data_IF_954545377003
#
_entry.id   IF_954545377003
#
_cell.length_a   1.000
_cell.length_b   1.000
_cell.length_c   1.000
_cell.angle_alpha   90.00
_cell.angle_beta   90.00
_cell.angle_gamma   90.00
#
_symmetry.space_group_name_H-M   'P 1'
#
loop_
_entity.id
_entity.type
_entity.pdbx_description
1 polymer ?
#
# COMPACT_ATOMS: atom_id res chain seq x y z
N UNK A 1 -38.32 76.43 2.83
CA UNK A 1 -36.75 76.39 3.02
C UNK A 1 -36.48 75.03 2.85
N UNK A 2 -35.85 74.34 1.77
CA UNK A 2 -34.91 73.21 2.06
C UNK A 2 -34.83 72.41 3.39
N UNK A 3 -34.17 71.05 3.19
CA UNK A 3 -33.97 70.23 2.49
C UNK A 3 -33.57 68.46 2.89
N UNK A 4 -34.71 67.69 2.74
CA UNK A 4 -33.95 66.48 2.24
C UNK A 4 -32.64 65.97 2.90
N UNK A 5 -32.93 64.67 3.35
CA UNK A 5 -31.98 63.13 3.06
C UNK A 5 -32.63 61.97 3.74
N UNK A 6 -33.07 61.42 2.62
CA UNK A 6 -33.28 59.72 2.85
C UNK A 6 -32.37 58.70 3.46
N UNK A 7 -32.64 57.54 3.94
CA UNK A 7 -31.88 56.47 4.20
C UNK A 7 -33.10 55.28 3.53
N UNK A 8 -32.59 54.45 2.69
CA UNK A 8 -33.45 53.32 2.44
C UNK A 8 -32.11 53.18 1.66
N UNK A 9 -31.61 51.41 1.59
CA UNK A 9 -30.59 51.11 0.75
C UNK A 9 -29.13 50.79 0.94
N UNK A 10 -28.70 49.51 1.71
CA UNK A 10 -27.18 49.19 1.41
C UNK A 10 -26.50 48.02 2.25
N UNK A 11 -27.53 46.59 1.84
CA UNK A 11 -27.35 45.16 2.26
C UNK A 11 -26.99 44.47 1.36
N UNK A 12 -27.11 44.82 -0.33
CA UNK A 12 -26.42 43.66 -0.95
C UNK A 12 -25.35 43.84 -1.40
N UNK A 13 -24.58 44.82 -1.25
CA UNK A 13 -22.91 45.02 -1.18
C UNK A 13 -21.88 44.16 -0.78
N UNK A 14 -21.75 44.22 0.72
CA UNK A 14 -20.85 43.43 1.36
C UNK A 14 -20.79 42.33 1.44
N UNK A 15 -21.59 41.32 0.69
CA UNK A 15 -22.09 39.60 0.48
C UNK A 15 -20.76 39.31 -0.83
N UNK A 16 -20.88 40.43 -1.68
CA UNK A 16 -20.39 39.92 -2.54
C UNK A 16 -18.61 40.16 -2.95
N UNK A 17 -18.10 41.24 -2.46
CA UNK A 17 -16.68 41.43 -1.86
C UNK A 17 -15.84 40.45 -1.08
N UNK A 18 -16.92 39.76 -0.05
CA UNK A 18 -16.18 38.67 0.85
C UNK A 18 -16.20 37.31 0.57
N UNK A 19 -16.85 36.93 -0.87
CA UNK A 19 -16.70 36.09 -1.79
C UNK A 19 -15.44 35.93 -2.87
N UNK A 20 -15.13 37.21 -3.26
CA UNK A 20 -14.32 37.45 -4.16
C UNK A 20 -13.42 37.58 -3.43
N UNK A 21 -12.69 38.08 -2.13
CA UNK A 21 -11.50 38.31 -1.31
C UNK A 21 -10.95 36.56 -0.76
N UNK A 22 -11.88 35.41 -0.95
CA UNK A 22 -11.77 34.41 -0.33
C UNK A 22 -11.19 33.64 -1.90
N UNK A 23 -11.79 34.10 -3.04
CA UNK A 23 -11.42 32.99 -4.23
C UNK A 23 -10.26 33.85 -4.41
N UNK A 24 -9.88 35.04 -4.54
CA UNK A 24 -8.03 35.63 -5.03
C UNK A 24 -7.65 34.76 -3.76
N UNK A 25 -7.39 34.71 -2.46
CA UNK A 25 -6.74 34.16 -1.41
C UNK A 25 -6.42 32.77 -1.83
N UNK A 26 -7.52 31.41 -2.27
CA UNK A 26 -7.26 30.64 -2.79
C UNK A 26 -7.04 30.48 -4.15
N UNK A 27 -6.80 31.21 -5.10
CA UNK A 27 -5.86 31.47 -6.34
C UNK A 27 -4.38 31.66 -5.71
N UNK A 28 -3.98 32.33 -5.08
CA UNK A 28 -3.57 32.43 -4.84
C UNK A 28 -2.15 31.48 -4.14
N UNK A 29 -2.90 30.87 -3.19
CA UNK A 29 -1.94 29.83 -2.50
C UNK A 29 -2.01 28.45 -3.18
N UNK A 30 -3.10 28.51 -4.51
CA UNK A 30 -2.76 27.27 -5.56
C UNK A 30 -1.45 27.73 -6.46
N UNK A 31 -1.50 28.95 -6.87
CA UNK A 31 -0.43 29.36 -7.71
C UNK A 31 1.16 29.25 -6.73
N UNK A 32 1.41 29.78 -5.27
CA UNK A 32 1.94 29.51 -5.20
C UNK A 32 2.24 27.98 -4.55
N UNK A 33 1.59 26.94 -4.49
CA UNK A 33 2.04 25.31 -4.58
C UNK A 33 2.43 24.99 -5.75
N UNK A 34 2.00 25.59 -6.64
CA UNK A 34 2.58 25.64 -8.34
C UNK A 34 3.94 25.70 -8.25
N UNK A 35 4.14 27.07 -7.87
CA UNK A 35 5.84 27.16 -8.11
C UNK A 35 6.56 26.92 -7.05
N UNK A 36 6.33 26.39 -6.03
CA UNK A 36 6.99 25.44 -5.25
C UNK A 36 7.61 24.11 -5.91
N UNK A 37 6.46 23.49 -6.61
CA UNK A 37 6.50 21.72 -6.85
C UNK A 37 7.20 22.42 -7.99
N UNK A 38 7.11 23.02 -8.95
CA UNK A 38 8.47 23.45 -9.70
C UNK A 38 9.48 23.95 -10.05
N UNK A 39 9.49 24.47 -8.71
CA UNK A 39 11.29 24.88 -8.05
C UNK A 39 11.94 23.45 -7.48
N UNK A 40 10.67 22.71 -6.90
CA UNK A 40 11.50 21.18 -6.46
C UNK A 40 12.36 20.37 -7.36
N UNK A 41 11.22 20.53 -8.78
CA UNK A 41 11.73 19.68 -10.43
C UNK A 41 12.87 20.22 -10.59
N UNK A 42 13.29 21.44 -10.75
CA UNK A 42 14.47 21.79 -11.26
C UNK A 42 16.07 21.13 -10.07
N UNK A 43 16.08 20.61 -8.34
CA UNK A 43 17.32 20.63 -7.73
C UNK A 43 17.13 19.32 -7.22
N UNK A 44 16.22 18.44 -7.99
CA UNK A 44 16.21 16.70 -7.66
C UNK A 44 17.34 15.99 -8.99
N UNK A 45 18.14 16.79 -9.68
CA UNK A 45 18.93 16.22 -11.14
C UNK A 45 19.86 15.73 -10.47
N UNK A 46 20.63 15.83 -9.53
CA UNK A 46 22.11 15.76 -9.47
C UNK A 46 22.73 14.97 -7.67
N UNK A 47 22.34 14.08 -7.40
CA UNK A 47 22.86 13.09 -6.32
C UNK A 47 21.49 12.07 -5.60
N UNK A 48 21.87 10.86 -6.59
CA UNK A 48 20.56 10.00 -5.98
C UNK A 48 21.45 9.22 -4.98
N UNK A 49 20.68 9.63 -3.65
CA UNK A 49 21.65 8.96 -2.60
C UNK A 49 20.76 7.42 -1.89
N UNK A 50 21.09 6.56 -2.13
CA UNK A 50 20.28 5.50 -1.98
C UNK A 50 19.60 4.76 -0.77
N UNK A 51 19.58 5.75 0.40
CA UNK A 51 19.34 5.06 2.08
C UNK A 51 18.00 4.96 1.94
N UNK A 52 17.36 3.61 2.50
CA UNK A 52 15.88 3.07 2.77
C UNK A 52 15.41 4.00 3.53
N UNK A 53 16.01 5.04 4.63
CA UNK A 53 15.45 5.37 6.23
C UNK A 53 16.66 6.28 6.13
N UNK A 54 15.90 7.94 5.88
CA UNK A 54 16.69 9.30 5.96
C UNK A 54 15.65 9.85 7.01
N UNK A 55 16.01 9.75 8.42
CA UNK A 55 15.23 10.66 9.58
C UNK A 55 15.64 11.90 8.82
N UNK A 56 14.49 12.70 8.75
CA UNK A 56 14.52 14.00 8.04
C UNK A 56 14.81 14.93 9.50
N UNK A 57 15.01 16.29 9.25
CA UNK A 57 15.55 16.91 9.99
C UNK A 57 14.12 16.75 11.10
N UNK A 58 13.53 16.78 11.29
CA UNK A 58 12.28 16.38 12.01
C UNK A 58 12.49 15.02 13.03
N UNK A 59 13.36 14.34 12.37
CA UNK A 59 13.45 12.98 13.03
C UNK A 59 11.98 11.76 12.53
N UNK A 60 11.81 12.21 11.61
CA UNK A 60 10.31 11.57 11.04
C UNK A 60 11.27 10.28 9.81
N UNK A 61 11.04 9.20 9.45
CA UNK A 61 11.24 8.49 8.68
C UNK A 61 10.89 9.23 7.39
N UNK A 62 11.83 9.10 6.38
CA UNK A 62 11.50 9.60 4.47
C UNK A 62 12.29 8.28 3.95
N UNK A 63 10.97 7.33 3.08
CA UNK A 63 11.67 6.85 1.86
C UNK A 63 12.13 7.58 0.69
N UNK A 64 13.02 6.38 0.27
CA UNK A 64 14.17 6.81 -0.87
C UNK A 64 13.70 6.48 -2.66
N UNK A 65 12.86 5.68 -2.41
CA UNK A 65 12.72 5.43 -4.19
C UNK A 65 10.82 6.02 -4.06
N UNK A 66 10.97 7.01 -3.94
CA UNK A 66 9.67 7.73 -4.94
C UNK A 66 10.06 8.06 -6.00
N UNK A 67 10.18 7.91 -7.71
CA UNK A 67 10.46 8.44 -8.40
C UNK A 67 9.24 8.84 -8.98
N UNK A 68 8.77 10.25 -9.14
CA UNK A 68 7.05 10.65 -10.19
C UNK A 68 6.80 10.35 -11.01
N UNK A 69 8.32 9.50 -11.88
CA UNK A 69 7.88 8.70 -13.19
C UNK A 69 7.41 7.19 -13.37
N UNK A 70 7.82 6.63 -11.85
CA UNK A 70 7.42 5.19 -11.66
C UNK A 70 6.03 5.52 -10.56
N UNK A 71 6.24 6.55 -10.51
CA UNK A 71 4.53 6.70 -9.48
C UNK A 71 3.27 6.70 -10.15
N UNK A 72 3.79 6.84 -11.61
CA UNK A 72 2.37 6.88 -12.24
C UNK A 72 1.65 4.71 -11.96
N UNK A 73 1.24 4.93 -10.87
CA UNK A 73 0.58 3.77 -10.25
C UNK A 73 -0.44 3.02 -11.79
N UNK A 74 -0.09 1.63 -11.95
CA UNK A 74 0.09 1.77 -13.26
C UNK A 74 -1.30 1.73 -13.99
N UNK A 75 -1.58 3.36 -14.15
CA UNK A 75 -3.06 3.23 -15.20
C UNK A 75 -3.39 1.97 -16.15
N UNK A 76 -4.49 1.56 -15.83
CA UNK A 76 -4.90 0.44 -16.88
C UNK A 76 -4.70 0.13 -18.25
N UNK A 77 -3.79 -0.09 -19.07
CA UNK A 77 -3.17 -0.68 -20.45
C UNK A 77 -4.27 -0.15 -20.89
N UNK A 78 -4.22 1.07 -22.26
CA UNK A 78 -5.18 1.40 -22.87
C UNK A 78 -4.58 1.54 -24.43
N UNK A 79 -5.90 1.48 -24.88
CA UNK A 79 -5.15 2.12 -26.64
C UNK A 79 -3.91 2.86 -26.90
N UNK A 80 -4.29 3.64 -25.73
CA UNK A 80 -3.25 5.06 -25.87
C UNK A 80 -2.47 4.91 -24.90
N UNK A 81 -2.26 4.04 -24.22
CA UNK A 81 -0.98 3.89 -22.95
C UNK A 81 -0.70 2.40 -22.96
N UNK A 82 0.30 1.82 -24.00
CA UNK A 82 0.91 0.66 -24.22
C UNK A 82 1.04 0.44 -22.92
N UNK A 83 1.11 -1.15 -22.25
CA UNK A 83 1.45 -1.58 -21.25
C UNK A 83 3.42 -1.85 -21.25
N UNK A 84 3.82 -0.97 -20.14
CA UNK A 84 5.06 -0.82 -19.93
C UNK A 84 5.97 -2.16 -19.48
N UNK A 85 7.02 -2.89 -19.71
CA UNK A 85 7.93 -3.43 -19.23
C UNK A 85 7.81 -3.25 -17.37
N UNK A 86 7.08 -4.75 -16.51
CA UNK A 86 7.08 -4.64 -15.60
C UNK A 86 8.51 -4.77 -14.33
N UNK A 87 9.52 -5.28 -15.14
CA UNK A 87 10.59 -5.29 -14.37
C UNK A 87 11.63 -3.96 -14.52
N UNK A 88 12.62 -4.23 -13.34
CA UNK A 88 14.03 -3.57 -13.21
C UNK A 88 14.93 -3.20 -14.40
N UNK A 89 15.04 -2.05 -14.39
CA UNK A 89 15.94 -1.61 -15.90
C UNK A 89 17.20 -2.08 -15.67
N UNK A 90 17.35 -3.36 -15.59
CA UNK A 90 18.73 -4.32 -15.43
C UNK A 90 19.30 -4.24 -16.65
N UNK A 91 20.68 -4.13 -16.94
CA UNK A 91 21.96 -4.27 -18.29
C UNK A 91 21.83 -5.43 -18.76
N UNK A 92 22.28 -6.50 -17.69
CA UNK A 92 22.18 -7.82 -18.03
C UNK A 92 22.03 -8.61 -16.33
N UNK A 93 22.09 -9.67 -15.82
CA UNK A 93 21.65 -10.42 -14.98
C UNK A 93 22.54 -10.36 -13.80
N UNK A 94 23.52 -9.62 -13.84
CA UNK A 94 24.78 -9.25 -12.56
C UNK A 94 24.16 -7.60 -12.68
N UNK A 95 23.17 -6.96 -13.15
CA UNK A 95 23.53 -5.40 -12.81
C UNK A 95 22.74 -5.42 -11.51
N UNK A 96 23.55 -4.78 -10.21
CA UNK A 96 22.80 -4.45 -9.37
C UNK A 96 22.99 -2.77 -9.14
N UNK A 97 23.21 -2.09 -9.90
CA UNK A 97 22.83 -0.53 -9.70
C UNK A 97 21.96 0.31 -10.38
N UNK A 98 20.55 -0.35 -10.97
CA UNK A 98 19.31 0.21 -11.91
C UNK A 98 18.56 -0.36 -10.92
N UNK A 99 17.87 0.11 -9.89
CA UNK A 99 16.09 -0.26 -9.50
C UNK A 99 15.44 0.68 -10.45
N UNK A 100 15.41 1.52 -11.17
CA UNK A 100 14.51 2.33 -11.94
C UNK A 100 13.62 1.04 -12.72
N UNK A 101 12.34 1.43 -12.32
CA UNK A 101 11.24 0.46 -13.75
C UNK A 101 11.61 0.75 -15.00
N UNK A 102 12.19 -0.54 -15.95
CA UNK A 102 12.36 -0.59 -17.43
C UNK A 102 11.33 0.71 -18.05
N UNK A 103 11.96 1.50 -18.67
CA UNK A 103 10.72 2.46 -19.57
C UNK A 103 10.38 1.79 -21.18
N UNK A 104 11.04 0.87 -21.51
CA UNK A 104 10.56 -0.18 -22.18
C UNK A 104 8.75 -0.71 -22.44
N UNK A 105 8.40 -0.89 -23.61
CA UNK A 105 7.19 -1.16 -23.76
C UNK A 105 7.40 -3.05 -23.58
N UNK A 106 6.50 -3.41 -22.61
CA UNK A 106 6.69 -4.87 -22.77
C UNK A 106 6.09 -5.42 -23.90
N UNK A 107 6.56 -6.52 -24.61
CA UNK A 107 6.46 -7.61 -25.81
C UNK A 107 4.94 -8.25 -25.78
N UNK A 108 4.33 -7.77 -26.79
CA UNK A 108 2.78 -8.87 -26.86
C UNK A 108 2.31 -10.08 -25.87
N UNK A 109 1.64 -10.33 -24.90
CA UNK A 109 1.16 -10.99 -24.28
C UNK A 109 2.53 -11.90 -23.34
N UNK A 110 3.36 -10.65 -22.75
CA UNK A 110 4.10 -10.87 -21.80
C UNK A 110 4.04 -9.42 -20.60
N UNK A 111 4.28 -9.54 -19.65
CA UNK A 111 4.94 -8.61 -18.92
C UNK A 111 5.99 -7.88 -19.03
N UNK A 112 7.38 -8.32 -19.98
CA UNK A 112 8.14 -7.84 -19.92
C UNK A 112 8.53 -7.06 -21.12
N UNK A 113 9.32 -6.55 -21.37
CA UNK A 113 10.30 -6.02 -22.91
C UNK A 113 11.25 -7.01 -23.07
N UNK A 114 12.21 -6.81 -24.30
CA UNK A 114 12.77 -7.87 -25.36
C UNK A 114 13.71 -8.53 -24.30
N UNK A 115 14.33 -7.27 -23.47
CA UNK A 115 15.50 -7.24 -22.75
C UNK A 115 15.39 -7.93 -21.70
N UNK A 116 14.10 -8.87 -20.98
CA UNK A 116 13.94 -8.63 -19.63
C UNK A 116 13.15 -9.65 -19.39
N UNK A 117 13.33 -10.61 -20.24
CA UNK A 117 12.13 -11.98 -20.19
C UNK A 117 12.76 -12.59 -19.59
N UNK A 118 13.69 -13.00 -19.00
CA UNK A 118 14.20 -13.88 -17.65
C UNK A 118 13.83 -12.42 -16.33
N UNK A 119 12.88 -11.86 -16.40
CA UNK A 119 13.30 -11.11 -14.94
C UNK A 119 13.09 -11.28 -13.74
N UNK A 120 11.92 -12.67 -13.65
CA UNK A 120 11.78 -13.75 -12.73
C UNK A 120 13.35 -14.08 -12.02
N UNK A 121 14.26 -14.45 -13.12
CA UNK A 121 15.42 -15.02 -13.24
C UNK A 121 16.23 -14.33 -11.89
N UNK A 122 16.15 -12.86 -12.75
CA UNK A 122 17.00 -11.42 -12.13
C UNK A 122 16.36 -11.53 -10.39
N UNK A 123 14.93 -11.07 -10.42
CA UNK A 123 14.44 -10.99 -9.35
C UNK A 123 14.67 -12.35 -7.90
N UNK A 124 15.45 -13.41 -8.69
CA UNK A 124 15.52 -14.42 -7.35
C UNK A 124 17.00 -14.06 -6.83
N UNK A 125 17.65 -13.20 -7.12
CA UNK A 125 18.92 -12.52 -6.79
C UNK A 125 18.75 -12.09 -5.28
N UNK A 126 17.47 -11.55 -5.09
CA UNK A 126 16.89 -10.90 -4.06
C UNK A 126 16.33 -11.64 -3.08
N UNK A 127 16.22 -12.64 -3.03
CA UNK A 127 15.12 -13.85 -2.31
C UNK A 127 16.26 -14.77 -1.37
N UNK A 128 15.98 -14.78 -0.30
CA UNK A 128 16.19 -15.29 0.66
C UNK A 128 16.39 -17.09 0.51
N UNK A 129 15.74 -17.73 -0.46
CA UNK A 129 15.17 -18.47 -0.79
C UNK A 129 14.11 -19.35 0.48
N UNK A 130 13.88 -18.64 1.47
CA UNK A 130 12.73 -18.94 2.49
C UNK A 130 11.48 -18.30 2.33
N UNK A 131 11.12 -18.12 0.92
CA UNK A 131 10.29 -17.58 0.56
C UNK A 131 8.78 -18.36 0.62
N UNK A 132 7.67 -18.20 1.17
CA UNK A 132 6.47 -19.46 1.36
C UNK A 132 5.71 -19.53 -0.27
N UNK A 133 5.05 -20.59 -0.29
CA UNK A 133 4.30 -20.53 -1.57
C UNK A 133 3.09 -20.40 -1.81
N UNK A 134 2.56 -19.88 -2.72
CA UNK A 134 0.91 -19.68 -3.02
C UNK A 134 0.26 -20.83 -2.61
N UNK A 135 -0.51 -20.39 -1.76
CA UNK A 135 -1.22 -21.32 -0.77
C UNK A 135 -2.70 -21.02 -1.56
N UNK A 136 -3.33 -20.73 -1.92
CA UNK A 136 -4.81 -20.05 -2.14
C UNK A 136 -5.89 -20.69 -1.38
N UNK A 137 -5.93 -22.81 -1.89
CA UNK A 137 -6.49 -23.41 -0.93
C UNK A 137 -6.79 -23.34 0.56
N UNK A 138 -5.69 -23.20 1.39
CA UNK A 138 -5.58 -22.79 2.88
C UNK A 138 -6.18 -21.70 3.16
N UNK A 139 -5.89 -20.41 2.38
CA UNK A 139 -6.64 -19.41 2.64
C UNK A 139 -7.67 -19.09 2.20
N UNK A 140 -8.31 -20.21 1.42
CA UNK A 140 -9.86 -20.04 1.23
C UNK A 140 -10.71 -21.02 1.75
N UNK A 141 -10.34 -21.09 3.05
CA UNK A 141 -11.16 -21.63 4.39
C UNK A 141 -12.11 -20.59 4.60
N UNK A 142 -13.57 -21.06 4.72
CA UNK A 142 -14.45 -20.31 5.04
C UNK A 142 -14.02 -19.20 6.60
N UNK A 143 -13.62 -20.00 7.02
CA UNK A 143 -13.39 -19.11 8.81
C UNK A 143 -12.16 -18.35 8.54
N UNK A 144 -10.88 -18.62 7.60
CA UNK A 144 -10.14 -18.40 7.07
C UNK A 144 -10.27 -17.10 6.04
N UNK A 145 -11.07 -17.08 5.34
CA UNK A 145 -11.36 -16.16 3.99
C UNK A 145 -11.80 -14.93 4.71
N UNK A 146 -12.83 -15.05 5.78
CA UNK A 146 -13.91 -14.09 6.35
C UNK A 146 -12.96 -13.63 7.58
N UNK A 147 -12.20 -14.00 8.11
CA UNK A 147 -11.64 -13.29 9.43
C UNK A 147 -10.18 -13.11 9.31
N UNK A 148 -9.33 -13.26 8.62
CA UNK A 148 -8.05 -12.96 8.09
C UNK A 148 -8.25 -11.59 7.22
N UNK A 149 -6.68 -11.10 7.35
CA UNK A 149 -7.22 -10.00 6.08
C UNK A 149 -5.80 -9.94 5.23
N UNK A 150 -5.41 -8.52 4.71
CA UNK A 150 -3.84 -8.12 4.19
C UNK A 150 -2.52 -8.86 4.84
N UNK A 151 -3.16 -8.08 6.42
CA UNK A 151 -1.97 -8.00 7.43
C UNK A 151 -1.67 -9.48 7.75
N UNK A 152 -2.76 -10.53 8.12
CA UNK A 152 -2.61 -11.65 8.82
C UNK A 152 -1.73 -12.37 7.47
N UNK A 153 -2.04 -12.33 6.09
CA UNK A 153 -1.61 -12.58 5.02
C UNK A 153 0.26 -12.56 4.36
N UNK A 154 0.30 -11.59 4.59
CA UNK A 154 1.59 -10.66 4.85
C UNK A 154 2.57 -11.65 6.23
N UNK A 155 2.13 -11.66 6.98
CA UNK A 155 2.83 -12.09 8.35
C UNK A 155 2.79 -13.80 7.83
N UNK A 156 2.38 -14.18 6.88
CA UNK A 156 1.82 -15.66 7.02
C UNK A 156 1.31 -16.52 8.09
N UNK A 157 0.37 -15.68 8.61
CA UNK A 157 -0.47 -16.24 9.76
C UNK A 157 -1.84 -16.09 9.80
N UNK A 158 -2.22 -17.55 10.14
CA UNK A 158 -3.45 -17.85 10.19
C UNK A 158 -3.60 -18.06 11.76
N UNK A 159 -4.68 -16.93 12.65
CA UNK A 159 -4.59 -16.95 14.33
C UNK A 159 -5.75 -17.65 14.46
N UNK A 160 -4.94 -18.58 14.99
CA UNK A 160 -6.10 -19.86 15.69
C UNK A 160 -7.15 -19.54 16.10
N UNK A 161 -7.53 -18.81 16.98
CA UNK A 161 -8.38 -17.99 17.98
C UNK A 161 -9.35 -17.56 17.39
N UNK A 162 -8.76 -16.75 16.31
CA UNK A 162 -9.56 -15.50 15.45
C UNK A 162 -10.52 -17.37 14.18
N UNK A 163 -10.03 -17.78 14.15
CA UNK A 163 -10.99 -18.70 13.08
C UNK A 163 -11.33 -19.71 13.69
N UNK A 164 -11.42 -20.07 15.38
CA UNK A 164 -11.87 -20.84 16.13
C UNK A 164 -13.80 -19.90 16.40
N UNK A 165 -13.13 -18.60 16.59
CA UNK A 165 -14.10 -17.57 16.80
C UNK A 165 -15.22 -17.64 15.53
N UNK A 166 -14.36 -17.17 14.66
CA UNK A 166 -15.49 -17.12 13.73
C UNK A 166 -16.37 -18.48 13.12
N UNK A 167 -15.63 -19.16 13.19
CA UNK A 167 -16.39 -20.86 13.24
C UNK A 167 -18.07 -20.79 14.24
N UNK A 168 -17.48 -20.45 15.66
CA UNK A 168 -18.51 -19.93 17.11
C UNK A 168 -19.42 -19.16 16.26
N UNK A 169 -19.58 -17.98 15.77
CA UNK A 169 -20.08 -17.43 15.55
C UNK A 169 -21.00 -17.32 13.98
N UNK A 170 -20.03 -18.19 13.14
CA UNK A 170 -20.93 -18.44 11.68
C UNK A 170 -21.80 -19.65 12.01
N UNK A 171 -21.49 -21.05 12.39
CA UNK A 171 -22.18 -21.99 13.26
C UNK A 171 -23.59 -21.49 14.13
N UNK A 172 -23.65 -20.38 15.05
CA UNK A 172 -24.65 -19.83 15.45
C UNK A 172 -25.73 -18.91 14.67
N UNK A 173 -25.11 -18.42 13.21
CA UNK A 173 -26.06 -17.73 12.37
C UNK A 173 -26.50 -18.60 11.47
N UNK A 174 -25.41 -19.61 10.60
CA UNK A 174 -26.06 -20.43 9.82
C UNK A 174 -26.30 -21.83 9.95
N UNK A 175 -26.13 -22.72 10.96
CA UNK A 175 -26.43 -23.97 11.79
C UNK A 175 -25.58 -24.89 10.83
N UNK A 176 -25.51 -24.96 9.89
CA UNK A 176 -24.69 -26.25 9.07
C UNK A 176 -23.77 -25.75 7.90
N UNK A 177 -23.82 -24.45 7.66
CA UNK A 177 -22.56 -24.18 6.77
C UNK A 177 -22.40 -22.82 6.71
N UNK A 178 -20.99 -22.51 6.61
CA UNK A 178 -20.39 -20.93 6.71
C UNK A 178 -20.41 -20.47 5.26
N UNK A 179 -20.69 -19.53 4.61
CA UNK A 179 -20.40 -18.69 3.48
C UNK A 179 -19.13 -17.93 3.86
N UNK A 180 -18.23 -18.12 2.99
CA UNK A 180 -16.84 -17.71 2.25
C UNK A 180 -16.93 -16.32 3.15
N UNK A 181 -17.38 -15.42 2.97
CA UNK A 181 -17.70 -14.05 3.10
C UNK A 181 -18.42 -13.88 4.51
N UNK A 182 -18.87 -14.22 5.61
CA UNK A 182 -19.37 -13.61 6.82
C UNK A 182 -18.95 -12.60 6.96
N UNK A 183 -20.10 -11.70 7.34
CA UNK A 183 -19.46 -9.98 7.72
C UNK A 183 -19.38 -10.19 9.30
N UNK A 184 -20.03 -11.21 9.69
CA UNK A 184 -19.91 -11.45 11.19
C UNK A 184 -18.44 -11.72 11.63
N UNK A 185 -17.57 -12.44 11.17
CA UNK A 185 -16.18 -12.08 11.30
C UNK A 185 -15.37 -11.58 10.55
N UNK A 186 -16.00 -9.83 10.52
CA UNK A 186 -15.19 -8.96 9.79
C UNK A 186 -14.65 -8.65 10.49
N UNK A 187 -15.28 -8.44 12.26
CA UNK A 187 -14.29 -7.86 13.30
C UNK A 187 -13.48 -8.38 13.75
N UNK A 188 -13.24 -9.92 13.62
CA UNK A 188 -12.14 -10.25 14.46
C UNK A 188 -10.38 -9.97 13.33
N UNK A 189 -11.13 -9.37 12.40
CA UNK A 189 -9.66 -9.15 11.45
C UNK A 189 -8.43 -8.73 11.94
N UNK A 190 -7.36 -9.41 12.29
CA UNK A 190 -6.25 -8.68 13.04
C UNK A 190 -5.85 -7.25 12.07
N UNK A 191 -5.19 -6.01 13.01
CA UNK A 191 -5.04 -5.07 12.79
C UNK A 191 -3.50 -4.41 13.09
N UNK A 192 -2.85 -3.80 12.44
CA UNK A 192 -1.84 -3.22 12.67
C UNK A 192 -1.97 -2.27 14.06
N UNK A 193 -1.26 -2.59 14.93
CA UNK A 193 -0.88 -1.84 16.42
C UNK A 193 -2.01 -2.72 17.37
N UNK A 194 -2.78 -3.58 16.90
CA UNK A 194 -4.22 -3.88 17.93
C UNK A 194 -3.34 -5.01 18.81
N UNK A 195 -2.12 -5.87 18.72
CA UNK A 195 -1.34 -6.75 19.77
C UNK A 195 -0.73 -5.72 20.66
N UNK A 196 -0.01 -4.66 20.35
CA UNK A 196 1.04 -3.72 21.21
C UNK A 196 -0.20 -3.15 22.44
N UNK A 197 -1.35 -2.37 21.77
CA UNK A 197 -2.67 -1.52 22.37
C UNK A 197 -3.22 -2.45 23.44
N UNK A 198 -3.92 -3.55 22.55
CA UNK A 198 -4.36 -4.75 23.98
C UNK A 198 -3.23 -5.32 25.03
N UNK A 199 -1.79 -5.42 24.48
CA UNK A 199 -0.65 -5.30 25.78
C UNK A 199 -0.33 -4.13 26.76
N UNK A 200 -0.95 -3.31 26.17
CA UNK A 200 -0.76 -1.77 27.21
C UNK A 200 -2.19 -1.71 27.93
N UNK A 201 -3.25 -2.22 27.41
CA UNK A 201 -4.46 -1.27 27.69
C UNK A 201 -5.56 -2.55 28.43
N UNK A 202 -4.86 -3.77 27.72
CA UNK A 202 -5.90 -4.52 27.97
C UNK A 202 -7.19 -5.07 26.67
N UNK A 203 -7.38 -3.64 26.29
CA UNK A 203 -8.20 -3.71 24.79
C UNK A 203 -8.14 -2.76 23.91
N UNK A 204 -8.87 -3.13 22.38
CA UNK A 204 -8.37 -2.91 21.31
C UNK A 204 -9.12 -1.23 21.28
N UNK A 205 -10.11 -1.02 21.88
CA UNK A 205 -11.02 0.30 21.75
C UNK A 205 -10.46 1.63 22.10
N UNK A 206 -9.23 1.88 22.13
CA UNK A 206 -8.29 3.21 21.37
C UNK A 206 -7.70 3.10 20.98
N UNK A 207 -8.52 2.08 19.20
CA UNK A 207 -7.52 1.87 18.34
C UNK A 207 -7.50 3.34 17.35
N UNK A 208 -6.03 4.64 17.11
CA UNK A 208 -6.13 5.04 16.40
C UNK A 208 -5.85 4.66 14.84
N UNK A 209 -6.83 4.97 14.27
CA UNK A 209 -6.93 4.80 12.20
C UNK A 209 -6.14 5.98 11.62
N UNK A 210 -4.96 5.88 12.06
CA UNK A 210 -4.06 7.13 10.99
C UNK A 210 -3.58 6.21 10.62
N UNK A 211 -3.90 6.24 8.95
CA UNK A 211 -3.36 5.41 7.96
C UNK A 211 -1.99 6.29 7.30
N UNK A 212 -1.11 6.67 7.93
CA UNK A 212 -0.18 7.08 6.76
C UNK A 212 1.35 6.40 7.58
N UNK A 213 2.26 6.43 6.33
CA UNK A 213 3.29 5.43 6.26
C UNK A 213 3.92 5.45 7.88
N UNK A 214 4.21 6.84 8.20
CA UNK A 214 5.16 6.58 9.68
C UNK A 214 4.45 6.39 11.15
N UNK A 215 2.94 5.69 10.82
CA UNK A 215 2.50 5.59 11.66
C UNK A 215 1.80 3.86 11.39
N UNK A 216 1.46 3.54 10.42
CA UNK A 216 1.11 2.42 10.22
C UNK A 216 2.68 1.38 9.79
N UNK A 217 4.02 1.90 9.67
CA UNK A 217 5.18 1.89 9.87
C UNK A 217 5.46 1.46 11.84
N UNK A 218 5.47 2.01 12.59
CA UNK A 218 5.37 2.14 13.58
C UNK A 218 4.26 0.73 14.09
N UNK A 219 3.25 1.17 13.41
CA UNK A 219 2.37 -0.13 14.19
C UNK A 219 2.93 -1.47 13.87
N UNK A 220 2.81 -1.50 12.83
CA UNK A 220 3.64 -3.17 12.39
C UNK A 220 5.17 -3.54 13.20
N UNK A 221 5.88 -2.71 13.91
CA UNK A 221 7.46 -3.06 14.10
C UNK A 221 7.10 -3.22 15.22
N UNK A 222 6.37 -2.11 16.15
CA UNK A 222 5.30 -2.76 17.38
C UNK A 222 5.20 -3.93 17.62
N UNK A 223 4.36 -4.22 16.88
CA UNK A 223 3.69 -5.79 17.63
C UNK A 223 4.81 -6.61 17.02
N UNK A 224 4.99 -6.27 16.09
CA UNK A 224 6.34 -7.26 15.32
C UNK A 224 8.03 -7.18 15.18
N UNK A 225 8.23 -7.14 16.45
CA UNK A 225 10.04 -6.18 16.52
C UNK A 225 10.70 -7.16 15.78
N UNK A 226 10.39 -8.55 15.45
CA UNK A 226 11.33 -9.27 14.67
C UNK A 226 11.26 -8.95 13.01
N UNK A 227 10.44 -8.05 12.50
CA UNK A 227 10.51 -7.48 11.12
C UNK A 227 11.23 -6.39 10.86
N UNK A 228 12.15 -6.65 9.87
CA UNK A 228 13.21 -5.41 9.75
C UNK A 228 13.35 -4.95 8.21
N UNK A 229 13.02 -3.83 8.16
CA UNK A 229 12.89 -2.57 7.30
C UNK A 229 14.55 -3.63 6.18
N UNK A 230 13.86 -3.16 4.72
CA UNK A 230 15.14 -3.86 3.92
C UNK A 230 14.36 -2.87 2.60
N UNK A 231 15.67 -2.84 1.57
CA UNK A 231 15.44 -2.40 0.07
C UNK A 231 14.62 -3.78 -0.72
N UNK A 232 14.01 -3.04 -1.68
CA UNK A 232 14.02 -4.01 -2.73
C UNK A 232 14.80 -5.31 -2.80
N UNK A 233 16.01 -4.38 -3.50
CA UNK A 233 17.47 -5.27 -3.89
C UNK A 233 18.11 -5.86 -2.96
N UNK A 234 18.09 -5.73 -1.67
CA UNK A 234 18.22 -6.05 -0.68
C UNK A 234 17.76 -7.85 -0.32
N UNK A 235 18.77 -8.76 -0.21
CA UNK A 235 18.19 -10.21 0.27
C UNK A 235 17.72 -10.51 1.73
N UNK A 236 17.05 -10.93 2.41
CA UNK A 236 16.97 -10.83 3.71
C UNK A 236 17.25 -12.28 4.26
N UNK A 237 17.50 -11.91 5.35
CA UNK A 237 18.23 -13.05 6.29
C UNK A 237 17.40 -14.72 6.10
N UNK A 238 18.17 -15.71 6.22
CA UNK A 238 17.82 -17.15 5.84
C UNK A 238 16.60 -17.04 7.02
N UNK A 239 15.35 -17.75 6.38
CA UNK A 239 14.08 -17.82 7.43
C UNK A 239 13.26 -16.71 7.05
N UNK A 240 13.91 -15.48 6.90
CA UNK A 240 13.02 -14.50 6.38
C UNK A 240 12.59 -14.35 4.63
N UNK A 241 11.51 -13.73 4.87
CA UNK A 241 10.68 -13.72 3.30
C UNK A 241 10.29 -11.86 3.33
N UNK A 242 9.98 -11.44 1.45
CA UNK A 242 10.36 -9.87 1.74
C UNK A 242 8.84 -9.96 1.44
N UNK A 243 7.87 -8.83 2.41
CA UNK A 243 6.66 -8.49 1.74
C UNK A 243 6.94 -6.78 2.03
N UNK A 244 5.58 -6.12 1.58
CA UNK A 244 5.71 -4.98 1.58
C UNK A 244 4.28 -4.31 1.77
N UNK A 245 5.10 -2.48 2.81
CA UNK A 245 2.92 -2.02 2.67
C UNK A 245 2.99 -0.61 1.67
N UNK A 246 1.90 -0.57 1.83
CA UNK A 246 1.13 0.82 0.96
C UNK A 246 0.05 1.19 1.95
N UNK A 247 -0.24 2.44 1.55
CA UNK A 247 -1.16 3.05 2.19
C UNK A 247 -2.15 3.86 0.99
N UNK A 248 -3.51 4.31 1.36
CA UNK A 248 -4.37 5.12 1.09
C UNK A 248 -4.03 5.97 1.45
N UNK A 249 -3.76 7.15 1.87
CA UNK A 249 -3.48 8.17 3.18
C UNK A 249 -4.90 8.27 3.27
N UNK A 250 -4.93 8.39 5.31
CA UNK A 250 -6.15 8.53 5.84
C UNK A 250 -7.38 7.49 5.81
N UNK A 251 -6.95 6.90 4.60
CA UNK A 251 -8.31 5.68 4.32
C UNK A 251 -8.07 4.48 4.60
N UNK A 252 -6.77 3.97 4.40
CA UNK A 252 -6.60 2.52 4.26
C UNK A 252 -5.29 2.17 4.38
N UNK A 253 -4.76 0.93 4.54
CA UNK A 253 -3.77 -0.28 3.80
C UNK A 253 -3.58 -0.97 3.22
N UNK A 254 -2.96 -1.75 2.68
CA UNK A 254 -2.57 -2.68 2.53
C UNK A 254 -0.66 -3.64 2.21
N UNK A 255 -1.11 -4.87 1.98
CA UNK A 255 0.22 -5.53 2.06
C UNK A 255 0.31 -6.68 1.10
N UNK A 256 1.77 -6.51 0.54
CA UNK A 256 2.01 -7.87 -0.19
C UNK A 256 2.81 -8.63 0.48
N UNK A 257 3.17 -9.92 0.03
CA UNK A 257 3.78 -10.84 0.34
C UNK A 257 4.68 -11.52 -1.07
N UNK A 258 5.95 -11.77 -0.62
CA UNK A 258 6.83 -12.22 -2.02
C UNK A 258 6.61 -14.09 -1.07
N UNK A 259 6.54 -14.53 -2.43
CA UNK A 259 6.14 -15.61 -2.88
C UNK A 259 7.86 -16.59 -3.67
N UNK A 260 7.43 -17.68 -3.46
CA UNK A 260 8.92 -18.61 -4.08
C UNK A 260 9.16 -18.50 -5.59
N UNK A 261 8.14 -17.91 -6.12
CA UNK A 261 7.78 -17.82 -7.78
C UNK A 261 8.70 -16.09 -7.83
N UNK A 262 9.49 -16.03 -7.23
CA UNK A 262 10.18 -14.28 -7.43
C UNK A 262 8.71 -13.33 -7.81
N UNK A 263 7.65 -13.58 -7.36
CA UNK A 263 6.28 -12.16 -7.48
C UNK A 263 5.76 -12.39 -6.07
N UNK A 264 4.78 -11.47 -6.41
CA UNK A 264 4.19 -11.29 -4.81
C UNK A 264 2.71 -11.42 -5.13
N UNK A 265 2.13 -11.66 -3.97
CA UNK A 265 0.84 -11.66 -3.74
C UNK A 265 -0.13 -11.11 -2.52
N UNK A 266 -1.16 -11.13 -2.85
CA UNK A 266 -2.12 -10.29 -1.52
C UNK A 266 -3.51 -10.54 -1.33
N UNK A 267 -4.18 -10.15 -0.46
CA UNK A 267 -5.58 -10.92 0.10
C UNK A 267 -6.33 -9.15 0.20
N UNK A 268 -6.72 -8.95 -0.96
CA UNK A 268 -7.54 -7.54 -0.77
C UNK A 268 -8.78 -7.56 -0.07
N UNK A 269 -8.43 -7.25 1.46
CA UNK A 269 -9.49 -7.40 1.95
C UNK A 269 -9.73 -8.73 2.91
N UNK A 270 -11.13 -9.15 3.02
CA UNK A 270 -11.49 -10.15 3.39
C UNK A 270 -11.55 -10.86 1.68
N UNK A 271 -11.29 -11.11 0.62
CA UNK A 271 -11.30 -11.45 -0.94
C UNK A 271 -10.67 -12.81 -0.74
N UNK A 272 -10.66 -13.28 -1.97
CA UNK A 272 -9.85 -14.56 -2.03
C UNK A 272 -8.34 -13.67 -2.23
N UNK A 273 -7.17 -14.91 -1.91
CA UNK A 273 -5.86 -14.58 -2.51
C UNK A 273 -5.87 -14.27 -3.92
N UNK A 274 -5.04 -13.07 -4.30
CA UNK A 274 -4.46 -12.33 -5.81
C UNK A 274 -3.23 -12.83 -6.14
N UNK A 275 -2.67 -13.30 -7.26
CA UNK A 275 -1.19 -12.39 -8.00
C UNK A 275 -1.10 -11.30 -8.43
N UNK A 276 -2.34 -11.00 -8.86
CA UNK A 276 -2.48 -9.93 -9.68
C UNK A 276 -2.95 -8.45 -9.23
N UNK A 277 -2.73 -7.13 -9.63
CA UNK A 277 -2.92 -6.02 -9.17
C UNK A 277 -4.06 -5.60 -9.54
N UNK A 278 -4.75 -4.34 -9.30
CA UNK A 278 -5.84 -3.57 -9.30
C UNK A 278 -6.06 -3.44 -11.68
N UNK A 279 -4.99 -3.96 -12.29
CA UNK A 279 -4.89 -3.84 -13.48
C UNK A 279 -4.66 -4.97 -14.46
N UNK A 280 -4.92 -5.78 -13.33
CA UNK A 280 -4.78 -7.56 -13.72
C UNK A 280 -3.59 -7.73 -14.25
N UNK A 281 -2.54 -7.36 -14.03
CA UNK A 281 -1.04 -8.06 -14.13
C UNK A 281 -0.47 -8.46 -12.81
N UNK A 282 0.51 -9.62 -13.21
CA UNK A 282 1.27 -10.08 -11.96
C UNK A 282 2.39 -8.95 -11.31
N UNK A 283 2.51 -9.50 -10.18
CA UNK A 283 3.02 -8.27 -9.18
C UNK A 283 4.48 -9.02 -9.04
N UNK A 284 5.17 -8.59 -9.86
CA UNK A 284 6.52 -8.78 -9.83
C UNK A 284 7.57 -7.70 -8.35
N UNK A 285 7.55 -6.09 -8.45
CA UNK A 285 7.82 -5.43 -8.33
C UNK A 285 6.75 -4.44 -7.31
N UNK A 286 6.41 -4.67 -6.08
CA UNK A 286 4.66 -3.94 -5.80
C UNK A 286 4.62 -2.59 -5.49
N UNK A 287 5.96 -2.10 -5.63
CA UNK A 287 5.98 -0.32 -5.98
C UNK A 287 6.19 0.37 -7.14
N UNK A 288 5.73 -0.91 -8.23
CA UNK A 288 5.50 -0.98 -10.04
C UNK A 288 4.34 -1.25 -10.16
N UNK A 289 3.41 -1.88 -9.13
CA UNK A 289 2.13 -2.60 -9.75
C UNK A 289 1.21 -1.39 -9.63
N UNK A 290 0.37 -1.76 -10.15
CA UNK A 290 -1.17 -0.92 -10.07
C UNK A 290 -1.93 -0.59 -8.78
N UNK A 291 -2.29 -0.32 -8.15
CA UNK A 291 -2.71 0.05 -6.80
C UNK A 291 -4.41 1.02 -7.01
N UNK A 292 -4.79 1.35 -8.05
CA UNK A 292 -5.85 1.85 -8.16
C UNK A 292 -6.77 1.38 -8.41
N UNK A 293 -7.89 1.13 -7.46
CA UNK A 293 -9.09 0.03 -7.44
C UNK A 293 -10.20 0.59 -7.62
N UNK A 294 -10.08 2.05 -8.12
CA UNK A 294 -11.02 2.80 -8.62
C UNK A 294 -11.69 1.82 -9.58
N UNK A 295 -12.73 1.69 -9.50
CA UNK A 295 -13.63 1.53 -11.29
C UNK A 295 -14.03 2.83 -11.73
N UNK A 296 -14.28 2.85 -12.87
CA UNK A 296 -14.91 3.62 -14.02
C UNK A 296 -16.65 4.32 -13.56
N UNK A 297 -17.22 3.44 -12.33
CA UNK A 297 -18.45 3.79 -11.95
C UNK A 297 -18.18 4.23 -10.79
N UNK A 298 -18.02 5.48 -10.30
CA UNK A 298 -18.28 6.10 -8.99
C UNK A 298 -18.91 5.49 -7.91
N UNK A 299 -17.38 4.44 -7.60
CA UNK A 299 -17.89 3.59 -6.14
C UNK A 299 -17.31 4.65 -5.09
N UNK A 300 -18.01 5.32 -4.07
CA UNK A 300 -17.81 6.06 -3.07
C UNK A 300 -16.51 5.27 -2.06
N UNK A 301 -16.38 3.96 -2.30
CA UNK A 301 -15.93 3.37 -1.43
C UNK A 301 -14.36 2.46 -2.18
N UNK A 302 -14.36 3.20 -3.26
CA UNK A 302 -13.15 3.14 -4.10
C UNK A 302 -11.46 3.39 -3.26
N UNK A 303 -10.83 2.24 -3.31
CA UNK A 303 -9.49 2.67 -2.68
C UNK A 303 -8.79 2.63 -3.43
N UNK A 304 -7.68 4.02 -3.66
CA UNK A 304 -6.32 3.92 -4.02
C UNK A 304 -4.73 3.79 -3.30
N UNK A 305 -4.10 2.67 -3.63
CA UNK A 305 -2.64 3.19 -2.20
C UNK A 305 -1.79 4.14 -3.05
N UNK A 306 -1.98 5.19 -3.15
CA UNK A 306 -0.67 6.08 -3.70
C UNK A 306 0.75 5.65 -2.69
N UNK A 307 0.65 5.80 -1.56
CA UNK A 307 1.65 5.79 -0.82
C UNK A 307 2.38 4.18 -0.74
N UNK A 308 3.89 4.51 -1.48
CA UNK A 308 4.63 3.14 -0.62
C UNK A 308 5.30 3.16 0.44
N UNK A 309 5.15 2.75 1.77
CA UNK A 309 5.50 2.94 3.07
C UNK A 309 7.10 2.03 2.81
N UNK A 310 6.94 1.15 1.92
CA UNK A 310 8.75 0.73 2.37
C UNK A 310 8.29 -1.15 2.27
N UNK A 311 9.86 -2.28 2.17
CA UNK A 311 9.92 -3.64 1.90
C UNK A 311 9.89 -3.92 3.79
N UNK A 312 9.93 -5.35 3.61
CA UNK A 312 10.34 -5.59 5.51
C UNK A 312 10.58 -7.23 5.00
N UNK A 313 11.82 -7.70 6.05
CA UNK A 313 12.05 -9.04 5.92
C UNK A 313 11.04 -9.51 7.46
N UNK A 314 10.14 -10.26 6.68
CA UNK A 314 9.13 -11.20 7.49
C UNK A 314 9.78 -12.09 8.17
N UNK A 315 9.84 -12.53 9.22
CA UNK A 315 10.48 -13.92 9.92
C UNK A 315 9.05 -15.33 8.96
N UNK A 316 9.70 -16.65 8.86
CA UNK A 316 8.78 -17.40 8.06
C UNK A 316 8.33 -17.95 9.49
N UNK A 317 6.85 -19.16 9.20
CA UNK A 317 6.43 -19.85 10.35
C UNK A 317 7.52 -20.17 11.58
N UNK A 318 8.67 -20.84 10.92
CA UNK A 318 9.94 -21.36 11.60
C UNK A 318 10.20 -20.84 12.93
N UNK A 319 10.51 -19.63 12.46
CA UNK A 319 10.72 -18.68 13.23
C UNK A 319 10.56 -17.96 14.52
N UNK A 320 9.07 -18.45 14.56
CA UNK A 320 8.20 -18.09 15.93
C UNK A 320 7.54 -16.59 15.64
N UNK A 321 6.67 -16.63 15.63
CA UNK A 321 6.29 -14.80 15.83
C UNK A 321 5.10 -15.38 16.69
N UNK A 322 5.83 -14.41 18.28
CA UNK A 322 4.90 -14.15 19.21
C UNK A 322 3.69 -13.37 19.46
N UNK A 323 3.63 -12.58 18.46
CA UNK A 323 2.21 -11.07 18.39
C UNK A 323 1.52 -11.02 17.65
N UNK A 324 0.32 -11.65 16.98
CA UNK A 324 -0.59 -11.26 16.50
C UNK A 324 -1.46 -11.44 17.46
N UNK A 325 -2.56 -10.83 17.64
CA UNK A 325 -3.87 -10.68 18.72
C UNK A 325 -5.14 -11.04 17.40
#
# INVERSE_FOLDING_TARGET
MSTTITSKTNKKNISLDYKKQYRDKFRTKKLKRLSIYQNTKKTMSKNKNYQLLKKNDKGEWVYMYYNSNDDDTVNKPTKNKPKRCMCIDYKNINDFNTYDRCPRLAVNNTDFCELHQDCTSYLRNFMSGSEPEFQPQLWSDPYIEGSHNCYSYFLNRQVKAVKEKCNEICLKKHKTSCPKKDSECSDLKPQPGDFDLIKRTGSDKGKERIYQCPNMQHKILTDNPSLKPVMFNQKCPNGYYKGALVVDPDNTYHFYKQDKTATFSHKPGISKLSQVDSSKQNIYVPHFADRDYRDDKSNDEAINYTNFCGYYCVPGNKLVHKNLA
#
